data_IF_498393074416
#
_entry.id   IF_498393074416
#
_cell.length_a   1.000
_cell.length_b   1.000
_cell.length_c   1.000
_cell.angle_alpha   90.00
_cell.angle_beta   90.00
_cell.angle_gamma   90.00
#
_symmetry.space_group_name_H-M   'P 1'
#
loop_
_entity.id
_entity.type
_entity.pdbx_description
1 polymer ?
#
# COMPACT_ATOMS: atom_id res chain seq x y z
N UNK A 1 6.56 -18.88 2.43
CA UNK A 1 6.83 -17.00 2.62
C UNK A 1 6.21 -15.98 1.79
N UNK A 2 5.90 -16.36 0.42
CA UNK A 2 5.68 -15.27 -0.70
C UNK A 2 4.22 -15.29 -0.96
N UNK A 3 3.40 -16.25 -0.46
CA UNK A 3 1.81 -16.91 -0.75
C UNK A 3 1.42 -15.40 0.97
N UNK A 4 2.42 -15.71 1.66
CA UNK A 4 1.58 -14.90 2.96
C UNK A 4 2.10 -13.38 3.08
N UNK A 5 3.56 -13.13 2.18
CA UNK A 5 3.49 -11.78 1.74
C UNK A 5 2.53 -11.27 0.91
N UNK A 6 1.95 -12.25 -0.38
CA UNK A 6 0.80 -11.45 -1.21
C UNK A 6 -0.28 -11.46 -0.35
N UNK A 7 -0.35 -12.06 0.61
CA UNK A 7 -1.81 -11.77 1.49
C UNK A 7 -1.97 -11.07 2.43
N UNK A 8 -0.72 -10.52 3.12
CA UNK A 8 -0.41 -9.20 3.82
C UNK A 8 -0.59 -7.90 2.72
N UNK A 9 -0.12 -8.23 1.86
CA UNK A 9 -0.53 -6.70 0.69
C UNK A 9 -1.64 -7.02 0.33
N UNK A 10 -2.44 -7.53 -0.27
CA UNK A 10 -3.95 -7.93 -0.80
C UNK A 10 -4.32 -6.93 0.70
N UNK A 11 -4.53 -7.45 1.79
CA UNK A 11 -5.30 -6.76 3.37
C UNK A 11 -5.31 -5.39 3.24
N UNK A 12 -3.78 -4.89 3.02
CA UNK A 12 -3.31 -3.77 2.98
C UNK A 12 -3.97 -2.79 1.69
N UNK A 13 -4.27 -3.36 0.68
CA UNK A 13 -5.18 -2.84 -0.42
C UNK A 13 -6.27 -2.46 -0.04
N UNK A 14 -6.86 -3.58 0.71
CA UNK A 14 -8.71 -3.91 1.25
C UNK A 14 -8.60 -2.52 2.23
N UNK A 15 -7.73 -2.51 3.09
CA UNK A 15 -7.51 -1.76 4.36
C UNK A 15 -7.47 0.24 3.80
N UNK A 16 -6.88 0.20 2.37
CA UNK A 16 -6.48 1.32 1.86
C UNK A 16 -7.65 1.55 1.19
N UNK A 17 -8.76 0.50 0.51
CA UNK A 17 -9.57 1.12 -0.24
C UNK A 17 -10.99 1.25 0.60
N UNK A 18 -11.31 0.70 2.03
CA UNK A 18 -11.72 0.47 3.51
C UNK A 18 -12.09 2.42 4.11
N UNK A 19 -10.57 2.96 3.81
CA UNK A 19 -10.47 3.87 4.56
C UNK A 19 -10.86 5.01 3.76
N UNK A 20 -10.32 4.88 2.35
CA UNK A 20 -11.32 5.89 1.37
C UNK A 20 -12.46 6.05 1.23
N UNK A 21 -13.25 4.87 0.80
CA UNK A 21 -14.31 4.56 0.13
C UNK A 21 -15.63 4.44 1.50
N UNK A 22 -14.84 3.43 2.53
CA UNK A 22 -15.65 3.05 3.15
C UNK A 22 -16.81 2.03 2.70
N UNK A 23 -16.98 1.35 3.29
CA UNK A 23 -17.18 -0.04 3.08
C UNK A 23 -18.19 -0.61 4.35
N UNK A 24 -17.26 -0.34 5.15
CA UNK A 24 -18.05 -0.95 6.65
C UNK A 24 -18.45 -0.04 7.50
N UNK A 25 -17.67 1.33 7.10
CA UNK A 25 -17.79 2.24 7.95
C UNK A 25 -18.14 3.63 7.12
N UNK A 26 -18.31 4.88 7.47
CA UNK A 26 -18.15 6.07 6.67
C UNK A 26 -16.96 6.33 6.69
N UNK A 27 -16.17 6.29 5.35
CA UNK A 27 -14.75 6.62 4.74
C UNK A 27 -14.65 7.95 4.67
N UNK A 28 -13.25 8.23 4.38
CA UNK A 28 -12.92 9.74 4.24
C UNK A 28 -13.77 10.53 3.37
N UNK A 29 -14.19 9.77 2.22
CA UNK A 29 -14.93 10.63 1.53
C UNK A 29 -16.23 10.97 1.61
N UNK A 30 -16.94 10.25 2.54
CA UNK A 30 -18.37 10.84 3.23
C UNK A 30 -18.41 11.26 4.16
N UNK A 31 -16.86 11.34 4.73
CA UNK A 31 -16.44 12.28 6.27
C UNK A 31 -16.20 13.90 5.40
N UNK A 32 -15.81 14.47 4.01
CA UNK A 32 -15.77 15.39 3.41
C UNK A 32 -14.48 15.75 3.24
N UNK A 33 -13.61 14.75 3.10
CA UNK A 33 -12.43 14.65 2.28
C UNK A 33 -12.45 14.40 1.42
N UNK A 34 -12.63 15.07 0.32
CA UNK A 34 -13.05 15.27 -1.09
C UNK A 34 -11.60 15.73 -1.37
N UNK A 35 -11.25 14.85 -2.31
CA UNK A 35 -9.95 15.33 -3.32
C UNK A 35 -10.26 16.68 -3.84
N UNK A 36 -8.97 17.76 -3.54
CA UNK A 36 -8.98 19.40 -4.26
C UNK A 36 -10.29 20.37 -3.52
N UNK A 37 -10.33 19.67 -2.42
CA UNK A 37 -11.04 20.25 -1.38
C UNK A 37 -9.78 21.31 0.05
N UNK A 38 -8.73 20.59 0.16
CA UNK A 38 -7.64 21.59 0.44
C UNK A 38 -6.41 20.83 0.13
N UNK A 39 -5.41 21.63 0.26
CA UNK A 39 -4.17 21.08 0.14
C UNK A 39 -4.21 19.75 0.60
N UNK A 40 -4.12 19.75 1.75
CA UNK A 40 -3.66 18.67 2.93
C UNK A 40 -4.40 17.29 2.24
N UNK A 41 -6.03 17.55 1.63
CA UNK A 41 -6.63 16.33 1.30
C UNK A 41 -5.99 15.82 -0.09
N UNK A 42 -5.51 16.89 -1.13
CA UNK A 42 -4.81 16.37 -2.46
C UNK A 42 -3.56 15.55 -2.28
N UNK A 43 -3.01 16.29 -1.00
CA UNK A 43 -1.61 15.76 -0.94
C UNK A 43 -1.29 14.43 -0.52
N UNK A 44 -2.49 14.42 0.66
CA UNK A 44 -2.97 12.77 1.12
C UNK A 44 -3.28 11.66 0.04
N UNK A 45 -4.32 12.49 -0.82
CA UNK A 45 -4.41 11.09 -1.39
C UNK A 45 -3.61 10.63 -2.99
N UNK A 46 -2.94 11.72 -3.44
CA UNK A 46 -1.60 11.79 -4.41
C UNK A 46 -0.60 10.64 -3.62
N UNK A 47 -0.18 11.37 -1.87
CA UNK A 47 0.86 10.15 -1.69
C UNK A 47 0.17 9.02 -1.28
N UNK A 48 -0.71 8.36 -0.73
CA UNK A 48 -1.62 7.17 -0.55
C UNK A 48 -2.05 6.36 -1.60
N UNK A 49 -2.32 7.40 -2.59
CA UNK A 49 -2.85 6.76 -3.77
C UNK A 49 -1.76 6.54 -4.50
N UNK A 50 -0.44 6.57 -4.87
CA UNK A 50 0.58 6.43 -5.56
C UNK A 50 1.36 5.22 -4.83
N UNK A 51 1.57 5.48 -3.29
CA UNK A 51 1.68 4.13 -2.47
C UNK A 51 1.27 2.76 -3.05
N UNK A 52 -0.25 2.88 -2.54
CA UNK A 52 -1.07 1.62 -2.96
C UNK A 52 -1.00 0.85 -4.08
N UNK A 53 -0.78 2.37 -5.43
CA UNK A 53 -0.07 1.36 -6.84
C UNK A 53 0.67 0.84 -6.93
N UNK A 54 2.13 1.25 -6.01
CA UNK A 54 3.01 0.17 -5.66
C UNK A 54 3.03 -0.58 -4.83
N UNK A 55 2.09 -1.36 -4.13
CA UNK A 55 1.81 -2.35 -3.52
C UNK A 55 1.16 -3.34 -4.66
N UNK A 56 0.10 -2.44 -4.91
CA UNK A 56 -0.69 -3.31 -6.11
C UNK A 56 0.36 -4.15 -7.22
N UNK A 57 1.13 -3.19 -7.68
CA UNK A 57 1.81 -3.85 -8.45
C UNK A 57 3.17 -4.84 -7.88
N UNK A 58 3.61 -5.00 -6.59
CA UNK A 58 4.04 -5.62 -6.05
C UNK A 58 3.52 -7.06 -5.59
N UNK A 59 1.82 -6.76 -5.35
CA UNK A 59 1.10 -7.92 -5.23
C UNK A 59 1.00 -8.89 -6.48
N UNK A 60 0.74 -8.18 -7.62
CA UNK A 60 0.56 -8.63 -8.57
C UNK A 60 1.93 -9.70 -9.28
N UNK A 61 3.47 -8.78 -9.02
CA UNK A 61 4.62 -9.28 -8.73
C UNK A 61 5.19 -10.52 -8.38
N UNK A 62 4.46 -10.89 -7.07
CA UNK A 62 4.72 -11.92 -6.00
C UNK A 62 4.00 -12.57 -6.87
N UNK A 63 2.52 -12.85 -7.09
CA UNK A 63 1.75 -13.78 -7.68
C UNK A 63 2.08 -14.13 -9.09
N UNK A 64 2.89 -14.04 -9.83
CA UNK A 64 3.64 -14.20 -11.47
C UNK A 64 4.51 -14.93 -11.13
N UNK A 65 5.83 -14.39 -10.18
CA UNK A 65 6.33 -14.93 -9.28
C UNK A 65 6.59 -16.59 -8.81
N UNK A 66 5.14 -16.00 -8.24
CA UNK A 66 4.81 -17.70 -7.19
C UNK A 66 4.13 -18.65 -8.13
N UNK A 67 3.80 -17.88 -9.31
CA UNK A 67 2.86 -19.07 -10.58
C UNK A 67 4.09 -19.47 -11.02
N UNK A 68 5.03 -18.59 -11.80
CA UNK A 68 6.50 -19.65 -12.17
C UNK A 68 6.84 -20.32 -11.22
N UNK A 69 7.19 -19.98 -9.90
CA UNK A 69 7.83 -20.92 -9.46
C UNK A 69 7.23 -22.00 -9.29
N UNK A 70 5.59 -22.61 -8.88
CA UNK A 70 4.97 -23.85 -9.07
C UNK A 70 5.30 -24.49 -10.45
N UNK A 71 5.22 -23.56 -11.64
CA UNK A 71 5.84 -24.67 -12.85
C UNK A 71 7.57 -24.77 -13.30
N UNK A 72 8.11 -24.58 -12.13
CA UNK A 72 9.55 -24.88 -11.91
C UNK A 72 10.62 -23.52 -12.97
N UNK A 73 10.08 -22.59 -13.30
CA UNK A 73 10.86 -21.64 -14.25
C UNK A 73 10.94 -20.62 -13.69
N UNK A 74 11.56 -20.35 -12.11
CA UNK A 74 12.15 -19.08 -11.89
C UNK A 74 13.25 -19.22 -11.06
N UNK A 75 13.80 -18.20 -11.70
CA UNK A 75 15.38 -17.81 -11.42
C UNK A 75 15.26 -17.10 -10.10
N UNK A 76 16.82 -17.82 -9.10
CA UNK A 76 17.07 -17.12 -7.76
C UNK A 76 16.91 -15.51 -7.59
N UNK A 77 17.83 -15.15 -8.99
CA UNK A 77 17.79 -13.32 -9.10
C UNK A 77 16.35 -12.80 -9.19
N UNK A 78 15.58 -13.43 -9.59
CA UNK A 78 14.23 -12.88 -9.42
C UNK A 78 13.47 -12.23 -8.36
N UNK A 79 13.27 -13.52 -7.47
CA UNK A 79 13.16 -14.03 -5.40
C UNK A 79 13.74 -12.68 -5.30
N UNK A 80 15.41 -12.50 -5.27
CA UNK A 80 16.17 -11.71 -4.35
C UNK A 80 15.46 -9.82 -5.33
N UNK A 81 15.55 -10.00 -6.11
CA UNK A 81 14.67 -8.61 -6.75
C UNK A 81 13.18 -8.20 -6.24
N UNK A 82 12.57 -8.80 -6.16
CA UNK A 82 11.03 -9.12 -5.41
C UNK A 82 11.29 -8.49 -3.99
N UNK A 83 12.41 -9.58 -3.28
CA UNK A 83 12.58 -9.13 -1.92
C UNK A 83 12.64 -7.45 -1.84
N UNK A 84 13.80 -7.18 -2.53
CA UNK A 84 14.53 -5.51 -2.71
C UNK A 84 13.30 -4.83 -2.51
N UNK A 85 12.68 -5.27 -3.74
CA UNK A 85 11.19 -3.89 -4.10
C UNK A 85 9.91 -4.07 -3.01
N UNK A 86 9.96 -5.38 -2.56
CA UNK A 86 9.16 -5.22 -1.28
C UNK A 86 9.77 -4.45 0.06
N UNK A 87 10.90 -4.62 0.07
CA UNK A 87 11.42 -4.25 1.16
C UNK A 87 11.56 -2.53 1.02
N UNK A 88 11.63 -2.09 -0.39
CA UNK A 88 11.60 -0.72 -0.39
C UNK A 88 10.23 0.01 -0.22
N UNK A 89 8.99 -0.93 -0.43
CA UNK A 89 8.18 -0.11 -0.79
C UNK A 89 7.57 -0.24 0.55
N UNK A 90 7.54 -1.22 1.85
CA UNK A 90 7.19 -1.32 3.12
C UNK A 90 7.94 -0.15 4.19
N UNK A 91 10.11 0.34 3.75
CA UNK A 91 10.54 1.55 3.85
C UNK A 91 9.37 2.91 3.70
N UNK A 92 9.10 2.93 2.59
CA UNK A 92 8.72 4.18 2.21
C UNK A 92 7.07 4.37 3.03
N UNK A 93 6.23 3.04 3.20
CA UNK A 93 4.84 3.41 4.05
C UNK A 93 5.16 3.70 5.48
N UNK A 94 6.61 3.66 6.02
CA UNK A 94 6.74 3.74 7.33
C UNK A 94 6.59 5.65 7.48
N UNK A 95 7.60 5.96 6.17
CA UNK A 95 7.29 7.30 6.11
C UNK A 95 6.11 7.92 6.32
N UNK A 96 5.43 7.45 4.78
CA UNK A 96 4.06 8.06 5.07
C UNK A 96 3.51 8.16 5.98
N UNK A 97 3.06 6.68 6.79
CA UNK A 97 2.75 6.56 8.05
C UNK A 97 3.04 7.57 9.32
N UNK A 98 4.50 8.00 9.42
CA UNK A 98 4.58 8.82 10.07
C UNK A 98 4.42 10.48 9.79
N UNK A 99 4.51 10.79 9.05
CA UNK A 99 4.12 12.28 8.58
C UNK A 99 2.60 12.16 7.88
N UNK A 100 2.04 11.53 7.76
CA UNK A 100 0.83 11.61 7.28
C UNK A 100 -0.29 11.13 8.68
N UNK A 101 0.09 10.37 9.34
CA UNK A 101 -1.24 10.13 10.33
C UNK A 101 -0.29 10.48 11.77
N UNK A 102 0.78 10.00 12.08
CA UNK A 102 1.24 9.86 13.32
C UNK A 102 1.83 12.08 13.58
N UNK A 103 2.55 12.59 12.61
CA UNK A 103 2.87 13.90 13.08
C UNK A 103 1.35 15.13 13.24
N UNK A 104 0.18 14.68 12.66
CA UNK A 104 -0.56 15.61 12.95
C UNK A 104 -1.33 15.16 14.31
N UNK A 105 -1.21 14.11 14.98
CA UNK A 105 -2.08 13.42 15.95
C UNK A 105 -1.26 13.96 16.84
N UNK A 106 -0.27 14.16 17.28
CA UNK A 106 1.22 14.66 18.16
C UNK A 106 0.73 16.30 18.22
N UNK A 107 0.84 17.17 17.03
CA UNK A 107 0.11 18.02 17.30
C UNK A 107 -0.95 18.83 17.87
N UNK A 108 -2.07 17.83 17.85
CA UNK A 108 -3.07 18.44 18.19
C UNK A 108 -3.36 17.63 19.81
N UNK A 109 -2.37 17.39 20.47
CA UNK A 109 -2.06 17.33 21.41
C UNK A 109 -1.13 17.82 22.50
#
# INVERSE_FOLDING_TARGET
>A
MLGLTAFGGALFLVGQYQEWFGIWAPGLLHEGLVFGQSPRASTFFVITGYHGLHVLIGVVYILAILAGYLRGRVNERQIELLGLYWCFVDFVWVFVFSFVYLLPSLSAA
#
